data_IF_276850266883
#
_entry.id   IF_276850266883
#
_cell.length_a   1.000
_cell.length_b   1.000
_cell.length_c   1.000
_cell.angle_alpha   90.00
_cell.angle_beta   90.00
_cell.angle_gamma   90.00
#
_symmetry.space_group_name_H-M   'P 1'
#
loop_
_entity.id
_entity.type
_entity.pdbx_description
1 polymer ?
#
# COMPACT_ATOMS: atom_id res chain seq x y z
N UNK A 1 8.49 -25.02 9.23
CA UNK A 1 8.64 -24.29 10.49
C UNK A 1 7.60 -23.52 10.19
N UNK A 2 6.68 -22.92 10.75
CA UNK A 2 5.64 -21.83 11.14
C UNK A 2 6.32 -20.70 11.49
N UNK A 3 5.52 -19.86 9.92
CA UNK A 3 5.84 -18.20 9.73
C UNK A 3 4.49 -17.89 10.59
N UNK A 4 4.92 -16.87 11.20
CA UNK A 4 4.03 -15.58 11.84
C UNK A 4 4.15 -14.61 10.75
N UNK A 5 2.75 -14.15 10.54
CA UNK A 5 2.57 -12.72 9.88
C UNK A 5 2.00 -11.74 10.98
N UNK A 6 2.56 -10.67 11.53
CA UNK A 6 2.20 -9.59 12.36
C UNK A 6 1.53 -8.43 12.26
N UNK A 7 2.94 -8.27 10.69
CA UNK A 7 2.91 -6.91 9.91
C UNK A 7 2.41 -6.97 8.67
N UNK A 8 1.84 -5.95 8.01
CA UNK A 8 1.69 -6.24 6.28
C UNK A 8 1.89 -5.19 5.92
N UNK A 9 2.23 -4.41 4.75
CA UNK A 9 2.46 -3.45 4.10
C UNK A 9 2.28 -3.69 2.62
N UNK A 10 0.52 -2.24 2.67
CA UNK A 10 0.03 -2.78 1.38
C UNK A 10 0.16 -1.50 0.88
N UNK A 11 0.97 -1.87 -0.22
CA UNK A 11 1.08 -0.44 -1.29
C UNK A 11 0.52 -0.31 -2.81
N UNK A 12 -0.17 0.65 -2.83
CA UNK A 12 -1.93 1.36 -3.60
C UNK A 12 -2.88 1.16 -2.69
N UNK A 13 -3.31 2.43 -2.34
CA UNK A 13 -4.82 2.60 -1.66
C UNK A 13 -5.98 2.22 -2.23
N UNK A 14 -6.19 1.87 -3.32
CA UNK A 14 -7.27 2.28 -4.57
C UNK A 14 -8.01 1.38 -3.60
N UNK A 15 -9.59 0.58 -4.74
CA UNK A 15 -10.42 -0.07 -4.00
C UNK A 15 -9.96 -1.40 -3.54
N UNK A 16 -9.26 -2.27 -4.01
CA UNK A 16 -8.51 -3.22 -3.81
C UNK A 16 -7.62 -2.73 -2.33
N UNK A 17 -6.44 -2.11 -2.62
CA UNK A 17 -5.47 -2.23 -1.53
C UNK A 17 -5.73 -1.88 -0.13
N UNK A 18 -7.20 -0.43 -0.20
CA UNK A 18 -7.79 -0.35 0.99
C UNK A 18 -8.69 -1.86 1.69
N UNK A 19 -9.38 -2.20 0.90
CA UNK A 19 -9.97 -3.62 0.77
C UNK A 19 -9.23 -4.46 1.62
N UNK A 20 -7.87 -5.41 1.08
CA UNK A 20 -7.53 -5.79 1.51
C UNK A 20 -6.30 -5.87 2.93
N UNK A 21 -6.06 -3.91 3.41
CA UNK A 21 -5.83 -3.50 4.68
C UNK A 21 -6.78 -4.15 5.44
N UNK A 22 -8.22 -3.40 5.14
CA UNK A 22 -9.15 -3.86 6.38
C UNK A 22 -9.46 -5.02 6.51
N UNK A 23 -8.85 -6.45 5.56
CA UNK A 23 -9.56 -7.63 5.74
C UNK A 23 -7.65 -8.20 6.60
N UNK A 24 -6.67 -7.52 6.47
CA UNK A 24 -5.53 -8.19 7.77
C UNK A 24 -5.90 -6.93 9.17
N UNK A 25 -6.38 -5.60 8.93
CA UNK A 25 -6.98 -5.21 10.00
C UNK A 25 -7.91 -6.17 10.76
N UNK A 26 -8.92 -6.79 10.06
CA UNK A 26 -9.90 -7.53 10.88
C UNK A 26 -9.30 -9.24 11.50
N UNK A 27 -8.09 -9.60 11.13
CA UNK A 27 -7.52 -10.38 11.68
C UNK A 27 -6.40 -10.07 12.71
N UNK A 28 -6.43 -9.15 13.22
CA UNK A 28 -5.19 -8.74 14.32
C UNK A 28 -4.14 -8.21 13.66
N UNK A 29 -3.92 -8.29 12.31
CA UNK A 29 -2.86 -7.92 12.08
C UNK A 29 -2.59 -6.35 11.72
N UNK A 30 -1.62 -5.93 11.82
CA UNK A 30 -1.01 -4.56 11.96
C UNK A 30 -0.87 -4.16 10.39
N UNK A 31 -1.09 -2.65 9.72
CA UNK A 31 -1.25 -2.82 8.37
C UNK A 31 -0.62 -1.65 8.10
N UNK A 32 0.49 -1.38 7.54
CA UNK A 32 0.60 -0.27 6.93
C UNK A 32 0.05 0.19 5.57
N UNK A 33 -0.51 0.97 5.22
CA UNK A 33 -1.39 1.47 4.10
C UNK A 33 -0.30 2.60 3.09
N UNK A 34 -0.06 2.71 2.03
CA UNK A 34 0.25 3.54 1.28
C UNK A 34 -0.09 3.91 0.09
N UNK A 35 0.47 4.81 -0.38
CA UNK A 35 -0.08 5.66 -1.73
C UNK A 35 1.09 6.68 -2.35
N UNK A 36 0.83 6.95 -3.43
CA UNK A 36 1.40 8.46 -4.03
C UNK A 36 1.68 9.39 -3.47
N UNK A 37 2.15 10.39 -3.49
CA UNK A 37 1.69 11.84 -3.23
C UNK A 37 1.00 12.25 -4.15
N UNK A 38 0.04 13.31 -4.40
CA UNK A 38 -0.58 14.18 -5.48
C UNK A 38 0.41 14.70 -6.12
N UNK A 39 0.34 14.82 -7.32
CA UNK A 39 0.82 16.28 -7.88
C UNK A 39 0.29 17.50 -8.17
N UNK A 40 -1.02 17.58 -7.66
CA UNK A 40 -1.40 18.47 -7.81
C UNK A 40 -2.74 19.10 -6.76
N UNK A 41 -2.61 20.24 -6.61
CA UNK A 41 -4.00 20.85 -5.17
C UNK A 41 -4.98 20.63 -5.68
N UNK A 42 -6.48 20.14 -4.61
CA UNK A 42 -7.40 20.49 -5.10
C UNK A 42 -7.63 22.14 -4.89
N UNK A 43 -9.14 22.51 -5.26
CA UNK A 43 -9.28 23.86 -4.74
C UNK A 43 -9.76 23.98 -3.81
N UNK A 44 -10.55 22.81 -2.94
CA UNK A 44 -10.36 23.03 -1.65
C UNK A 44 -9.17 23.54 -0.85
N UNK A 45 -8.11 22.93 -1.39
CA UNK A 45 -6.70 23.13 -0.80
C UNK A 45 -6.30 24.34 -1.07
N UNK A 46 -6.28 24.50 -2.15
CA UNK A 46 -5.99 25.99 -2.81
C UNK A 46 -6.94 26.86 -1.96
N UNK A 47 -7.84 26.68 -1.63
CA UNK A 47 -9.10 27.97 -1.02
C UNK A 47 -8.19 27.74 0.65
N UNK A 48 -7.46 26.96 0.95
CA UNK A 48 -7.13 26.64 2.45
C UNK A 48 -5.64 27.29 2.59
N UNK A 49 -5.16 27.70 1.51
CA UNK A 49 -3.38 27.80 1.23
C UNK A 49 -2.63 26.92 2.13
N UNK A 50 -3.10 25.69 1.31
CA UNK A 50 -2.30 24.21 1.62
C UNK A 50 -1.53 24.37 0.44
N UNK A 51 -0.68 23.37 0.81
CA UNK A 51 0.84 23.11 -0.53
C UNK A 51 0.73 21.72 -0.51
N UNK A 52 1.61 21.41 -1.52
CA UNK A 52 2.29 20.10 -1.97
C UNK A 52 3.12 19.81 -0.70
N UNK A 53 3.60 20.52 0.15
CA UNK A 53 4.51 20.06 0.96
C UNK A 53 3.81 19.60 2.23
N UNK A 54 2.37 19.95 2.39
CA UNK A 54 1.65 20.01 3.54
C UNK A 54 1.13 17.88 4.03
N UNK A 55 1.66 17.64 5.01
CA UNK A 55 1.68 16.00 5.06
C UNK A 55 0.23 15.91 4.77
N UNK A 56 -0.50 16.53 5.35
CA UNK A 56 -2.28 16.45 5.26
C UNK A 56 -2.28 16.19 3.47
N UNK A 57 -1.69 17.10 2.69
CA UNK A 57 -2.11 16.57 1.07
C UNK A 57 -1.22 15.56 0.37
N UNK A 58 0.17 15.10 1.28
CA UNK A 58 1.31 14.16 0.66
C UNK A 58 0.20 12.90 1.07
N UNK A 59 -0.71 13.32 2.19
CA UNK A 59 -1.26 12.05 2.58
C UNK A 59 -2.78 11.52 1.82
N UNK A 60 -3.11 12.74 1.19
CA UNK A 60 -4.51 12.95 1.05
C UNK A 60 -4.68 11.28 0.30
N UNK A 61 -4.33 11.23 -0.68
CA UNK A 61 -4.73 9.77 -1.80
C UNK A 61 -5.03 8.71 -0.87
N UNK A 62 -3.57 8.18 0.08
CA UNK A 62 -4.09 7.09 0.99
C UNK A 62 -5.58 7.12 2.23
N UNK A 63 -5.17 8.66 2.69
CA UNK A 63 -6.39 8.82 3.90
C UNK A 63 -8.07 8.78 2.94
N UNK A 64 -7.83 9.53 1.98
CA UNK A 64 -9.47 9.83 1.21
C UNK A 64 -9.71 8.38 0.75
N UNK A 65 -8.99 7.30 0.38
CA UNK A 65 -8.87 5.79 -0.52
C UNK A 65 -9.41 4.90 0.80
N UNK A 66 -8.70 4.78 2.30
CA UNK A 66 -9.23 4.51 3.32
C UNK A 66 -10.61 4.83 3.94
N UNK A 67 -10.87 6.13 3.77
CA UNK A 67 -11.97 6.54 4.41
C UNK A 67 -13.30 6.11 3.55
N UNK A 68 -13.05 6.04 2.39
CA UNK A 68 -14.17 5.67 1.11
C UNK A 68 -14.39 4.23 1.43
N UNK A 69 -13.62 3.00 1.48
CA UNK A 69 -13.53 2.38 1.97
C UNK A 69 -14.39 1.71 3.66
N UNK A 70 -13.68 2.55 4.58
CA UNK A 70 -14.40 2.43 5.63
C UNK A 70 -15.97 2.70 5.78
N UNK A 71 -15.84 3.91 4.84
CA UNK A 71 -17.86 3.61 4.71
C UNK A 71 -18.68 3.40 3.03
N UNK A 72 -17.55 2.81 2.87
CA UNK A 72 -18.56 1.59 1.67
C UNK A 72 -19.61 0.92 2.22
N UNK A 73 -20.36 0.32 1.00
CA UNK A 73 -21.79 -0.77 1.93
C UNK A 73 -21.80 -1.42 0.87
N UNK A 74 -21.56 -2.73 1.16
CA UNK A 74 -20.74 -3.31 2.45
C UNK A 74 -19.63 -2.42 3.12
N UNK A 75 -19.39 -2.83 3.99
CA UNK A 75 -17.66 -2.21 4.53
C UNK A 75 -17.04 -3.34 4.73
N UNK A 76 -15.59 -3.13 4.27
CA UNK A 76 -14.82 -4.15 3.78
C UNK A 76 -13.85 -4.32 5.67
N UNK A 77 -14.41 -3.36 6.77
CA UNK A 77 -13.66 -3.36 8.21
C UNK A 77 -15.15 -4.46 8.92
N UNK A 78 -14.90 -4.96 9.39
CA UNK A 78 -16.27 -5.70 10.35
C UNK A 78 -16.41 -4.79 11.69
N UNK A 79 -15.32 -4.26 12.21
CA UNK A 79 -15.39 -3.22 13.69
C UNK A 79 -14.31 -2.16 13.18
N UNK A 80 -15.06 -0.55 13.91
CA UNK A 80 -14.78 0.17 13.08
C UNK A 80 -13.33 0.67 14.11
N UNK A 81 -13.18 0.19 15.38
CA UNK A 81 -12.00 0.16 16.41
C UNK A 81 -10.59 -0.68 15.63
N UNK A 82 -10.74 -1.75 14.33
CA UNK A 82 -10.00 -2.29 13.88
C UNK A 82 -9.43 -1.46 12.70
N UNK A 83 -9.76 -0.39 12.36
CA UNK A 83 -9.00 0.39 11.47
C UNK A 83 -7.97 0.95 12.21
N UNK A 84 -7.89 1.34 13.54
CA UNK A 84 -6.71 2.14 14.31
C UNK A 84 -5.76 1.03 13.91
N UNK A 85 -5.75 -0.03 13.39
CA UNK A 85 -4.20 -1.17 12.97
C UNK A 85 -4.04 -0.68 11.67
N UNK A 86 -4.56 0.35 10.92
CA UNK A 86 -4.07 0.38 10.08
C UNK A 86 -3.76 1.93 10.21
N UNK A 87 -2.52 1.62 9.37
CA UNK A 87 -1.80 3.19 9.63
C UNK A 87 -1.35 3.50 7.98
N UNK A 88 -1.64 4.92 7.99
CA UNK A 88 -1.50 5.38 6.75
C UNK A 88 -0.11 6.21 6.13
N UNK A 89 0.52 6.03 4.96
CA UNK A 89 2.19 7.09 4.71
C UNK A 89 2.03 6.79 3.18
N UNK A 90 2.99 7.66 2.78
CA UNK A 90 3.16 7.57 1.42
C UNK A 90 4.46 6.90 0.71
N UNK A 91 4.67 7.02 -0.86
CA UNK A 91 5.76 5.98 -0.75
C UNK A 91 7.24 7.02 -1.06
N UNK A 92 7.29 8.39 -0.64
CA UNK A 92 8.56 9.48 -0.75
C UNK A 92 8.62 9.11 0.93
N UNK A 93 7.86 9.31 1.72
CA UNK A 93 7.90 9.82 2.71
C UNK A 93 8.18 8.82 3.86
N UNK A 94 7.43 7.89 3.57
CA UNK A 94 7.14 6.61 4.69
C UNK A 94 7.29 5.26 4.06
N UNK A 95 7.90 5.04 2.56
CA UNK A 95 8.11 4.03 2.39
C UNK A 95 9.30 2.84 3.49
N UNK A 96 9.51 3.61 3.71
CA UNK A 96 10.85 3.21 4.58
C UNK A 96 10.63 2.22 5.73
N UNK A 97 9.62 2.26 6.07
CA UNK A 97 8.86 1.69 7.29
C UNK A 97 8.37 0.12 6.93
N UNK A 98 8.13 -0.06 5.92
CA UNK A 98 8.02 -1.23 5.18
C UNK A 98 9.81 -2.34 5.81
N UNK A 99 10.38 -1.98 6.34
CA UNK A 99 11.41 -2.46 6.94
C UNK A 99 11.38 -3.43 8.13
N UNK A 100 10.11 -2.67 8.87
CA UNK A 100 9.57 -3.66 10.23
C UNK A 100 8.46 -4.96 9.51
N UNK A 101 7.88 -4.81 8.32
CA UNK A 101 6.84 -5.57 7.82
C UNK A 101 7.18 -7.22 7.38
N UNK A 102 6.48 -7.98 7.75
CA UNK A 102 6.87 -9.37 7.52
C UNK A 102 6.18 -9.80 6.07
N UNK A 103 5.26 -9.15 5.26
CA UNK A 103 4.49 -9.12 4.32
C UNK A 103 4.22 -7.69 3.38
N UNK A 104 4.85 -7.68 2.29
CA UNK A 104 4.61 -6.46 1.44
C UNK A 104 3.69 -7.04 0.30
N UNK A 105 2.51 -6.34 0.22
CA UNK A 105 1.58 -6.73 -1.14
C UNK A 105 1.30 -5.31 -2.05
N UNK A 106 1.76 -5.71 -3.01
CA UNK A 106 1.68 -4.63 -4.14
C UNK A 106 0.07 -4.99 -4.69
N UNK A 107 -0.13 -3.60 -5.29
CA UNK A 107 -1.59 -3.13 -5.43
C UNK A 107 -1.67 -1.99 -5.96
N UNK A 108 -0.80 -1.93 -7.17
CA UNK A 108 -1.10 -0.44 -8.12
C UNK A 108 -1.73 -0.88 -9.35
N UNK A 109 -1.63 -0.27 -10.07
CA UNK A 109 -2.12 0.13 -11.56
C UNK A 109 -1.67 -1.00 -12.24
N UNK A 110 -2.38 -1.78 -13.65
CA UNK A 110 -1.87 -2.76 -14.16
C UNK A 110 -0.83 -2.26 -15.36
N UNK A 111 0.05 -1.73 -14.93
CA UNK A 111 1.22 -1.14 -15.83
C UNK A 111 2.93 -1.67 -15.57
N UNK A 112 2.99 -2.48 -16.54
CA UNK A 112 4.56 -3.32 -15.92
C UNK A 112 5.22 -1.85 -15.16
N UNK A 113 5.39 -0.93 -16.48
CA UNK A 113 6.42 -0.03 -15.88
C UNK A 113 6.58 0.21 -14.05
N UNK A 114 5.52 0.99 -14.12
CA UNK A 114 5.16 1.50 -12.89
C UNK A 114 5.17 0.28 -11.55
N UNK A 115 4.74 -0.82 -11.86
CA UNK A 115 5.14 -2.24 -10.66
C UNK A 115 6.53 -2.41 -11.03
N UNK A 116 7.84 -2.32 -11.92
CA UNK A 116 8.65 -2.70 -11.75
C UNK A 116 9.84 -1.34 -11.24
N UNK A 117 9.31 -0.06 -10.78
CA UNK A 117 9.55 0.99 -10.62
C UNK A 117 9.44 0.88 -8.78
N UNK A 118 7.94 0.26 -8.63
CA UNK A 118 7.54 0.22 -7.14
C UNK A 118 7.76 -0.74 -6.42
N UNK A 119 8.18 -1.88 -7.38
CA UNK A 119 9.46 -3.19 -6.79
C UNK A 119 10.39 -2.65 -5.69
N UNK A 120 11.10 -2.13 -7.21
CA UNK A 120 12.58 -1.37 -7.05
C UNK A 120 12.56 -0.30 -5.55
N UNK A 121 11.67 -0.07 -5.35
CA UNK A 121 11.67 0.74 -4.24
C UNK A 121 11.30 0.30 -3.21
N UNK A 122 10.06 -0.99 -3.01
CA UNK A 122 10.11 -1.86 -1.96
C UNK A 122 11.45 -2.25 -2.04
N UNK A 123 12.33 -3.22 -2.56
CA UNK A 123 13.64 -4.06 -2.67
C UNK A 123 14.29 -3.14 -1.52
N UNK A 124 14.70 -1.70 -1.71
CA UNK A 124 15.23 -0.50 -1.38
C UNK A 124 15.45 -0.78 0.36
N UNK A 125 14.10 -0.90 0.90
CA UNK A 125 13.53 -0.64 2.69
C UNK A 125 13.13 -2.01 2.52
N UNK A 126 12.32 -3.08 2.29
CA UNK A 126 12.23 -4.45 3.07
C UNK A 126 13.32 -5.20 3.88
N UNK A 127 12.57 -5.63 4.66
CA UNK A 127 13.91 -7.01 5.21
C UNK A 127 14.17 -7.70 4.53
N UNK A 128 14.94 -8.37 4.21
CA UNK A 128 15.30 -9.51 3.00
C UNK A 128 14.47 -10.49 3.37
N UNK A 129 14.05 -11.19 4.71
CA UNK A 129 13.12 -12.15 5.10
C UNK A 129 11.75 -12.10 4.66
N UNK A 130 11.39 -10.76 4.61
CA UNK A 130 10.10 -10.62 4.00
C UNK A 130 9.13 -11.11 2.73
N UNK A 131 7.95 -11.50 2.72
CA UNK A 131 7.54 -12.01 1.90
C UNK A 131 6.80 -10.73 1.00
N UNK A 132 6.92 -11.06 -0.23
CA UNK A 132 6.64 -9.85 -1.28
C UNK A 132 5.50 -10.62 -2.50
N UNK A 133 4.31 -9.95 -2.85
CA UNK A 133 3.26 -10.65 -3.76
C UNK A 133 2.96 -9.74 -4.14
N UNK A 134 2.04 -9.78 -5.54
CA UNK A 134 1.20 -8.56 -6.15
C UNK A 134 0.18 -9.11 -6.72
N UNK A 135 -0.83 -8.38 -5.64
CA UNK A 135 -2.30 -8.12 -6.85
C UNK A 135 -2.68 -7.95 -7.91
N UNK A 136 -1.55 -8.65 -9.03
CA UNK A 136 -2.35 -8.47 -10.72
C UNK A 136 -3.28 -9.49 -10.96
N UNK A 137 -3.99 -9.13 -11.91
CA UNK A 137 -5.51 -10.03 -12.24
C UNK A 137 -5.45 -10.37 -13.87
N UNK A 138 -4.29 -9.03 -14.18
CA UNK A 138 -4.30 -9.53 -15.94
C UNK A 138 -3.24 -9.87 -16.59
N UNK A 139 -2.05 -9.46 -15.93
CA UNK A 139 -0.73 -9.61 -16.34
C UNK A 139 -0.17 -11.26 -16.43
N UNK A 140 0.56 -11.46 -17.51
CA UNK A 140 1.15 -12.54 -17.06
C UNK A 140 2.20 -13.11 -16.57
N UNK A 141 2.50 -14.37 -15.34
CA UNK A 141 3.09 -14.09 -14.96
C UNK A 141 4.41 -14.24 -15.81
N UNK A 142 4.54 -14.49 -16.42
CA UNK A 142 5.71 -13.91 -17.39
C UNK A 142 6.45 -13.15 -17.54
N UNK A 143 5.83 -11.84 -17.36
CA UNK A 143 6.19 -10.43 -17.51
C UNK A 143 6.47 -9.89 -15.81
N UNK A 144 6.17 -10.88 -15.40
CA UNK A 144 6.67 -10.15 -13.33
C UNK A 144 8.12 -11.38 -13.48
N UNK A 145 8.66 -12.23 -13.98
CA UNK A 145 9.77 -12.86 -14.25
C UNK A 145 10.51 -11.67 -15.04
N UNK A 146 10.33 -10.51 -15.50
CA UNK A 146 11.27 -9.83 -15.98
C UNK A 146 12.10 -8.58 -14.83
N UNK A 147 11.45 -9.16 -13.97
CA UNK A 147 11.66 -8.32 -12.53
C UNK A 147 13.28 -8.27 -12.04
N UNK A 148 13.23 -7.76 -11.14
CA UNK A 148 15.31 -7.70 -10.76
C UNK A 148 15.40 -9.34 -10.09
N UNK A 149 16.48 -9.92 -10.84
CA UNK A 149 16.62 -11.30 -10.22
C UNK A 149 16.02 -12.00 -9.13
N UNK A 150 16.59 -10.83 -7.69
CA UNK A 150 16.36 -11.11 -6.70
C UNK A 150 14.67 -11.77 -6.28
N UNK A 151 13.75 -11.09 -7.11
CA UNK A 151 12.62 -11.13 -7.19
C UNK A 151 12.14 -12.19 -7.77
N UNK A 152 12.69 -12.85 -8.79
CA UNK A 152 12.32 -14.01 -10.17
C UNK A 152 11.88 -15.41 -9.06
N UNK A 153 13.25 -15.62 -7.95
CA UNK A 153 12.62 -16.99 -7.32
C UNK A 153 11.34 -17.20 -6.16
N UNK A 154 10.49 -15.94 -6.18
CA UNK A 154 9.53 -15.74 -5.22
C UNK A 154 8.51 -15.60 -6.12
N UNK A 155 7.89 -16.08 -7.61
CA UNK A 155 7.13 -15.94 -8.31
C UNK A 155 6.77 -17.36 -8.83
#
# INVERSE_FOLDING_TARGET
MKRSIKKVAVVGSGIMGSGIACHFANIGVQVRLFDIVPRDLTDKEKAKGLSLEDKVVRNRLVNDSLQKALKSKPSPIYHKDFAKRITTGNLEDDLHLISDCDWVIEVVVERLDIKKSVFEQIEKYRKPSSLITSNTSGMPIQYMNEMPIQLRSRF
#
